data_IF_350065020298
#
_entry.id   IF_350065020298
#
_cell.length_a   1.000
_cell.length_b   1.000
_cell.length_c   1.000
_cell.angle_alpha   90.00
_cell.angle_beta   90.00
_cell.angle_gamma   90.00
#
_symmetry.space_group_name_H-M   'P 1'
#
loop_
_entity.id
_entity.type
_entity.pdbx_description
1 polymer ?
#
# COMPACT_ATOMS: atom_id res chain seq x y z
N UNK A 1 62.34 37.29 53.53
CA UNK A 1 62.39 36.09 53.42
C UNK A 1 61.16 35.57 52.85
N UNK A 2 60.63 35.33 52.29
CA UNK A 2 59.27 35.10 52.08
C UNK A 2 59.01 33.48 51.75
N UNK A 3 58.58 32.57 52.34
CA UNK A 3 58.77 31.22 51.78
C UNK A 3 57.46 31.53 51.30
N UNK A 4 57.31 30.47 49.91
CA UNK A 4 56.58 30.22 48.54
C UNK A 4 55.63 29.18 49.05
N UNK A 5 54.79 29.01 49.12
CA UNK A 5 53.84 27.59 49.38
C UNK A 5 53.79 26.90 48.06
N UNK A 6 54.10 25.88 47.67
CA UNK A 6 53.71 24.99 47.15
C UNK A 6 52.89 24.33 46.92
N UNK A 7 51.24 24.80 46.54
CA UNK A 7 49.95 23.84 46.29
C UNK A 7 50.36 22.38 46.20
N UNK A 8 49.99 20.81 45.89
CA UNK A 8 49.65 20.48 45.30
C UNK A 8 48.63 20.07 44.43
N UNK A 9 49.16 19.62 42.93
CA UNK A 9 48.00 19.43 41.62
C UNK A 9 47.04 18.36 42.10
N UNK A 10 45.33 18.88 42.16
CA UNK A 10 44.37 18.34 42.11
C UNK A 10 44.20 17.50 40.86
N UNK A 11 44.17 15.86 41.64
CA UNK A 11 43.93 14.78 40.26
C UNK A 11 42.27 14.88 39.90
N UNK A 12 42.33 14.89 38.64
CA UNK A 12 40.97 15.06 38.16
C UNK A 12 40.50 14.46 38.67
N UNK A 13 39.34 13.81 38.66
CA UNK A 13 38.29 12.18 38.93
C UNK A 13 38.11 12.02 37.71
N UNK A 14 38.73 10.51 37.13
CA UNK A 14 38.59 9.94 36.01
C UNK A 14 36.77 9.09 35.89
N UNK A 15 35.91 10.33 34.74
CA UNK A 15 34.78 9.58 34.65
C UNK A 15 34.44 8.71 34.27
N UNK A 16 33.98 7.85 35.54
CA UNK A 16 33.33 6.87 35.44
C UNK A 16 32.57 6.32 34.30
N UNK A 17 32.56 5.66 33.54
CA UNK A 17 32.19 5.35 32.58
C UNK A 17 30.15 4.54 33.23
N UNK A 18 29.24 5.25 32.94
CA UNK A 18 27.60 5.32 33.10
C UNK A 18 27.64 3.85 32.24
N UNK A 19 27.56 2.73 33.31
CA UNK A 19 26.93 1.75 32.92
C UNK A 19 25.35 2.23 32.74
N UNK A 20 24.83 2.17 31.47
CA UNK A 20 23.40 2.71 30.60
C UNK A 20 22.52 1.43 31.54
N UNK A 21 21.92 1.87 33.02
CA UNK A 21 20.72 1.18 33.08
C UNK A 21 20.12 -0.06 32.49
N UNK A 22 19.91 -0.72 32.71
CA UNK A 22 18.77 -1.91 32.15
C UNK A 22 18.15 -1.77 32.60
N UNK A 23 16.62 -0.98 31.76
CA UNK A 23 15.34 -1.13 31.47
C UNK A 23 15.06 -2.12 32.04
N UNK A 24 14.77 -1.95 33.54
CA UNK A 24 14.13 -3.08 34.07
C UNK A 24 12.58 -2.87 33.91
N UNK A 25 11.78 -3.82 33.09
CA UNK A 25 10.25 -3.70 32.52
C UNK A 25 9.31 -3.05 33.62
N UNK A 26 8.93 -2.51 34.59
CA UNK A 26 8.71 -1.77 35.07
C UNK A 26 7.01 -3.11 35.51
N UNK A 27 6.68 -3.33 36.50
CA UNK A 27 5.31 -4.38 36.78
C UNK A 27 3.83 -3.86 36.28
N UNK A 28 4.07 -2.64 35.66
CA UNK A 28 3.10 -2.14 35.10
C UNK A 28 3.12 -2.54 33.67
N UNK A 29 4.14 -1.58 33.07
CA UNK A 29 4.38 -2.37 31.56
C UNK A 29 3.94 -3.78 31.32
N UNK A 30 4.39 -4.70 32.46
CA UNK A 30 4.33 -6.32 32.59
C UNK A 30 2.36 -6.58 32.43
N UNK A 31 1.78 -5.93 32.99
CA UNK A 31 0.25 -5.43 33.16
C UNK A 31 0.13 -4.99 32.42
N UNK A 32 0.26 -3.95 31.52
CA UNK A 32 -0.25 -3.86 30.12
C UNK A 32 -0.18 -4.19 29.22
N UNK A 33 1.12 -5.16 29.08
CA UNK A 33 1.26 -6.17 28.10
C UNK A 33 0.08 -7.28 28.46
N UNK A 34 0.00 -7.67 29.35
CA UNK A 34 -0.78 -8.58 29.75
C UNK A 34 -2.40 -8.96 29.31
N UNK A 35 -3.23 -7.55 30.02
CA UNK A 35 -4.07 -6.75 29.41
C UNK A 35 -4.35 -6.63 27.94
N UNK A 36 -3.40 -5.87 27.34
CA UNK A 36 -3.42 -6.03 25.65
C UNK A 36 -3.32 -7.56 25.09
N UNK A 37 -2.64 -8.49 25.48
CA UNK A 37 -3.19 -9.40 24.70
C UNK A 37 -4.16 -10.87 25.49
N UNK A 38 -4.61 -10.19 26.48
CA UNK A 38 -5.87 -10.51 26.97
C UNK A 38 -7.40 -10.05 26.26
N UNK A 39 -6.86 -9.10 25.87
CA UNK A 39 -8.44 -8.16 24.62
C UNK A 39 -8.11 -8.27 23.38
N UNK A 40 -6.94 -8.31 23.35
CA UNK A 40 -6.61 -8.74 21.38
C UNK A 40 -6.06 -10.57 21.45
N UNK A 41 -5.89 -10.99 21.98
CA UNK A 41 -5.48 -12.20 21.63
C UNK A 41 -6.65 -13.34 21.17
N UNK A 42 -8.21 -12.93 21.77
CA UNK A 42 -8.52 -13.42 20.95
C UNK A 42 -8.87 -13.24 19.60
N UNK A 43 -9.08 -12.31 19.38
CA UNK A 43 -9.39 -11.38 17.87
C UNK A 43 -8.10 -11.99 16.90
N UNK A 44 -6.73 -11.68 17.66
CA UNK A 44 -5.82 -12.18 16.89
C UNK A 44 -5.39 -13.71 16.73
N UNK A 45 -6.48 -14.77 17.35
CA UNK A 45 -6.11 -16.17 17.35
C UNK A 45 -7.16 -16.50 16.22
N UNK A 46 -8.29 -15.66 15.72
CA UNK A 46 -9.83 -15.91 14.95
C UNK A 46 -9.02 -15.42 13.96
N UNK A 47 -8.50 -14.43 13.62
CA UNK A 47 -7.47 -13.76 12.61
C UNK A 47 -6.86 -15.10 12.02
N UNK A 48 -5.60 -15.29 13.03
CA UNK A 48 -4.88 -16.27 12.40
C UNK A 48 -5.39 -17.51 12.19
N UNK A 49 -6.01 -18.19 12.46
CA UNK A 49 -6.54 -19.03 11.97
C UNK A 49 -7.35 -19.44 10.84
N UNK A 50 -8.53 -18.35 10.40
CA UNK A 50 -8.94 -18.05 9.43
C UNK A 50 -8.10 -17.54 8.30
N UNK A 51 -6.96 -16.68 8.30
CA UNK A 51 -6.24 -16.19 7.43
C UNK A 51 -5.13 -17.73 7.33
N UNK A 52 -4.46 -18.12 8.17
CA UNK A 52 -3.39 -19.07 7.79
C UNK A 52 -3.76 -20.60 7.31
N UNK A 53 -4.91 -21.37 8.06
CA UNK A 53 -5.29 -22.32 7.55
C UNK A 53 -5.26 -22.31 5.86
N UNK A 54 -6.30 -21.60 5.01
CA UNK A 54 -6.07 -21.71 3.64
C UNK A 54 -4.76 -21.07 3.50
N UNK A 55 -4.04 -20.55 3.87
CA UNK A 55 -2.90 -20.70 3.57
C UNK A 55 -1.80 -21.74 3.18
N UNK A 56 -2.28 -22.45 4.41
CA UNK A 56 -1.37 -23.31 4.48
C UNK A 56 -1.95 -24.75 3.56
N UNK A 57 -3.37 -24.88 3.58
CA UNK A 57 -3.92 -26.01 2.88
C UNK A 57 -3.68 -25.33 1.41
N UNK A 58 -3.61 -23.83 0.45
CA UNK A 58 -3.27 -23.52 -0.34
C UNK A 58 -2.06 -24.25 -0.83
N UNK A 59 -0.77 -23.99 0.11
CA UNK A 59 0.38 -24.46 -0.01
C UNK A 59 0.25 -26.34 0.22
N UNK A 60 -0.02 -26.59 0.66
CA UNK A 60 -0.29 -28.38 0.93
C UNK A 60 -0.84 -28.56 -0.64
N UNK A 61 -1.72 -27.97 -1.14
CA UNK A 61 -2.38 -28.35 -2.49
C UNK A 61 -1.59 -27.79 -4.01
N UNK A 62 -0.71 -26.93 -3.34
CA UNK A 62 0.37 -26.58 -4.43
C UNK A 62 1.30 -27.40 -4.71
N UNK A 63 1.50 -29.11 -4.21
CA UNK A 63 2.62 -29.64 -4.09
C UNK A 63 1.33 -30.82 -5.00
N UNK A 64 0.46 -31.10 -5.25
CA UNK A 64 -0.41 -32.23 -5.90
C UNK A 64 -0.72 -31.01 -7.56
N UNK A 65 -1.07 -32.13 -8.57
CA UNK A 65 -1.78 -31.89 -9.70
C UNK A 65 -3.17 -32.07 -8.98
N UNK A 66 -4.26 -30.83 -9.65
CA UNK A 66 -5.70 -30.69 -9.76
C UNK A 66 -5.94 -29.95 -10.44
N UNK A 67 -7.04 -31.10 -11.12
CA UNK A 67 -7.71 -30.31 -12.43
C UNK A 67 -9.43 -30.19 -11.83
N UNK A 68 -9.74 -29.64 -12.23
CA UNK A 68 -11.26 -29.13 -11.64
C UNK A 68 -12.20 -30.37 -12.73
N UNK A 69 -12.10 -30.65 -13.44
CA UNK A 69 -12.50 -31.88 -14.37
C UNK A 69 -12.74 -33.23 -13.79
N UNK A 70 -11.21 -33.19 -13.35
CA UNK A 70 -11.26 -34.67 -12.95
C UNK A 70 -10.69 -34.80 -11.17
N UNK A 71 -11.45 -34.52 -10.30
CA UNK A 71 -11.37 -34.29 -8.77
C UNK A 71 -10.78 -35.54 -7.85
N UNK A 72 -11.00 -36.79 -8.63
CA UNK A 72 -10.17 -38.25 -8.39
C UNK A 72 -8.30 -38.19 -8.91
N UNK A 73 -8.24 -37.12 -9.60
CA UNK A 73 -7.01 -37.71 -10.28
C UNK A 73 -5.87 -36.63 -9.61
N UNK A 74 -5.82 -37.25 -8.17
CA UNK A 74 -4.58 -36.26 -7.60
C UNK A 74 -3.21 -37.11 -7.40
N UNK A 75 -2.41 -36.01 -8.07
CA UNK A 75 -0.96 -36.84 -7.91
C UNK A 75 -0.11 -35.83 -7.40
N UNK A 76 1.14 -36.42 -6.03
CA UNK A 76 2.09 -35.66 -6.09
C UNK A 76 2.68 -35.52 -6.43
N UNK A 77 3.07 -34.43 -6.98
CA UNK A 77 4.09 -33.34 -8.02
C UNK A 77 5.56 -32.82 -7.18
N UNK A 78 5.28 -32.77 -5.84
CA UNK A 78 5.82 -31.99 -5.03
C UNK A 78 6.08 -30.29 -5.78
N UNK A 79 7.60 -29.85 -6.06
CA UNK A 79 7.97 -28.58 -6.95
C UNK A 79 7.56 -28.45 -8.10
N UNK A 80 7.02 -29.53 -8.80
CA UNK A 80 6.90 -29.44 -10.36
C UNK A 80 5.82 -28.67 -10.80
N UNK A 81 5.10 -28.17 -10.16
CA UNK A 81 4.19 -27.03 -10.43
C UNK A 81 4.83 -25.78 -10.16
N UNK A 82 5.73 -25.98 -9.79
CA UNK A 82 6.46 -24.27 -9.47
C UNK A 82 7.84 -24.10 -11.05
N UNK A 83 8.15 -25.41 -10.90
CA UNK A 83 8.72 -25.48 -12.21
C UNK A 83 8.04 -24.98 -13.20
N UNK A 84 7.04 -25.24 -13.70
CA UNK A 84 6.11 -24.95 -14.60
C UNK A 84 5.89 -23.61 -15.27
N UNK A 85 5.26 -22.86 -13.59
CA UNK A 85 5.00 -21.78 -13.59
C UNK A 85 6.19 -20.57 -14.10
N UNK A 86 7.11 -21.08 -13.41
CA UNK A 86 8.61 -20.46 -13.43
C UNK A 86 9.43 -20.22 -15.45
N UNK A 87 8.45 -21.47 -15.55
CA UNK A 87 9.24 -21.34 -17.39
C UNK A 87 8.16 -21.07 -18.35
N UNK A 88 6.51 -20.45 -18.11
CA UNK A 88 5.47 -20.00 -18.71
C UNK A 88 5.85 -18.92 -18.48
N UNK A 89 6.25 -18.50 -20.02
CA UNK A 89 6.08 -16.86 -20.91
C UNK A 89 4.57 -16.30 -19.86
N UNK A 90 3.31 -16.94 -20.00
CA UNK A 90 2.49 -15.81 -19.37
C UNK A 90 2.50 -15.32 -18.41
N UNK A 91 2.54 -16.35 -17.13
CA UNK A 91 3.53 -15.86 -15.56
C UNK A 91 4.04 -14.83 -15.84
N UNK A 92 5.39 -14.76 -16.44
CA UNK A 92 5.97 -13.61 -16.45
C UNK A 92 5.64 -12.47 -17.08
N UNK A 93 4.90 -12.59 -18.01
CA UNK A 93 4.48 -11.20 -18.62
C UNK A 93 2.93 -10.40 -17.70
N UNK A 94 2.73 -11.37 -16.73
CA UNK A 94 1.31 -11.17 -16.12
C UNK A 94 1.88 -10.46 -14.88
N UNK A 95 2.99 -10.68 -14.48
CA UNK A 95 3.65 -10.55 -13.63
C UNK A 95 4.14 -8.97 -13.91
N UNK A 96 4.94 -9.29 -14.96
CA UNK A 96 5.80 -8.16 -15.41
C UNK A 96 4.06 -6.70 -15.72
N UNK A 97 3.27 -7.00 -16.32
CA UNK A 97 1.99 -6.33 -15.84
C UNK A 97 1.70 -5.36 -14.69
N UNK A 98 1.57 -6.63 -13.71
CA UNK A 98 1.13 -6.03 -12.75
C UNK A 98 1.98 -5.57 -12.18
N UNK A 99 3.77 -5.36 -11.69
CA UNK A 99 4.02 -4.94 -11.54
C UNK A 99 4.50 -3.10 -12.07
N UNK A 100 4.26 -3.27 -13.01
CA UNK A 100 4.20 -1.97 -14.34
C UNK A 100 2.82 -1.02 -13.42
N UNK A 101 1.67 -1.74 -13.38
CA UNK A 101 0.88 -1.16 -12.69
C UNK A 101 1.29 -0.60 -11.12
N UNK A 102 1.01 -1.53 -10.38
CA UNK A 102 1.52 -1.13 -9.00
C UNK A 102 2.28 0.11 -9.10
N UNK A 103 3.66 -0.07 -9.60
CA UNK A 103 4.80 1.06 -9.64
C UNK A 103 4.55 2.16 -9.58
N UNK A 104 3.65 2.36 -10.93
CA UNK A 104 2.68 3.25 -12.07
C UNK A 104 1.87 4.11 -11.19
N UNK A 105 1.01 2.94 -10.44
CA UNK A 105 -0.20 3.88 -9.92
C UNK A 105 0.43 4.30 -8.27
N UNK A 106 0.82 3.37 -7.83
CA UNK A 106 1.60 4.13 -6.25
C UNK A 106 2.29 5.18 -6.26
N UNK A 107 3.44 4.83 -7.46
CA UNK A 107 4.35 6.24 -7.18
C UNK A 107 3.35 8.04 -7.56
N UNK A 108 2.47 7.46 -8.37
CA UNK A 108 2.07 8.89 -8.96
C UNK A 108 0.52 9.20 -8.27
N UNK A 109 -0.12 8.68 -7.02
CA UNK A 109 -0.72 8.36 -5.91
C UNK A 109 -0.27 9.16 -5.05
N UNK A 110 1.23 8.34 -4.81
CA UNK A 110 2.17 8.91 -3.37
C UNK A 110 2.31 10.77 -3.64
N UNK A 111 2.57 10.81 -4.77
CA UNK A 111 2.54 12.44 -5.43
C UNK A 111 2.10 13.31 -5.61
N UNK A 112 0.30 12.67 -6.21
CA UNK A 112 -0.50 13.42 -5.86
C UNK A 112 -1.39 13.90 -4.38
N UNK A 113 -1.34 12.52 -3.74
CA UNK A 113 -1.56 12.27 -2.52
C UNK A 113 -0.96 12.85 -1.59
N UNK A 114 0.30 13.12 -1.45
CA UNK A 114 1.36 14.32 -0.52
C UNK A 114 0.84 15.97 -1.18
N UNK A 115 0.31 16.20 -2.94
CA UNK A 115 -0.02 17.33 -2.96
C UNK A 115 -1.39 18.09 -2.54
N UNK A 116 -2.43 16.89 -2.64
CA UNK A 116 -3.69 17.26 -1.31
C UNK A 116 -3.47 16.71 -0.39
N UNK A 117 -2.62 16.49 0.25
CA UNK A 117 -2.44 16.42 1.48
C UNK A 117 -2.15 17.86 2.05
N UNK A 118 -1.23 18.53 1.30
CA UNK A 118 -0.84 19.59 1.72
C UNK A 118 -1.81 20.95 1.28
N UNK A 119 -2.81 20.38 0.42
CA UNK A 119 -3.62 21.29 0.04
C UNK A 119 -4.75 21.77 1.31
N UNK A 120 -4.95 20.21 1.48
CA UNK A 120 -5.59 20.34 2.38
C UNK A 120 -5.19 20.92 4.34
N UNK A 121 -3.98 20.71 4.38
CA UNK A 121 -3.19 20.98 5.60
C UNK A 121 -3.23 22.55 5.57
N UNK A 122 -2.74 23.36 4.64
CA UNK A 122 -2.87 24.64 4.35
C UNK A 122 -4.31 25.27 3.82
N UNK A 123 -5.43 24.35 3.81
CA UNK A 123 -6.61 25.03 3.69
C UNK A 123 -7.24 25.74 4.64
N UNK A 124 -7.83 26.95 4.45
CA UNK A 124 -8.52 27.67 5.15
C UNK A 124 -9.50 27.23 6.00
N UNK A 125 -10.07 27.12 7.49
CA UNK A 125 -10.52 26.65 8.41
C UNK A 125 -11.94 26.75 8.04
N UNK A 126 -12.20 27.62 7.29
CA UNK A 126 -13.87 27.65 6.86
C UNK A 126 -14.36 26.80 5.62
N UNK A 127 -13.32 26.85 4.29
CA UNK A 127 -13.40 25.84 3.37
C UNK A 127 -12.85 24.56 3.44
N UNK A 128 -12.23 23.87 4.77
CA UNK A 128 -11.37 22.58 4.67
C UNK A 128 -12.07 21.20 4.68
N UNK A 129 -13.46 21.95 4.91
CA UNK A 129 -14.65 20.68 5.33
C UNK A 129 -14.90 19.98 3.51
N UNK A 130 -15.39 20.92 3.04
CA UNK A 130 -15.59 21.28 1.82
C UNK A 130 -14.85 20.48 1.05
N UNK A 131 -13.22 21.41 1.10
CA UNK A 131 -12.18 20.61 0.36
C UNK A 131 -11.95 18.80 0.60
N UNK A 132 -11.92 18.34 2.00
CA UNK A 132 -12.23 17.38 2.15
C UNK A 132 -12.80 16.30 1.49
N UNK A 133 -14.36 16.63 1.29
CA UNK A 133 -15.56 16.03 0.93
C UNK A 133 -15.36 15.93 -0.72
N UNK A 134 -15.22 17.02 -0.78
CA UNK A 134 -15.03 16.76 -2.36
C UNK A 134 -13.60 15.63 -2.82
N UNK A 135 -12.72 16.29 -2.38
CA UNK A 135 -11.50 14.91 -2.14
C UNK A 135 -12.13 13.60 -2.28
N UNK A 136 -12.83 13.30 -1.23
CA UNK A 136 -13.13 11.97 -0.92
C UNK A 136 -14.28 11.46 -2.08
N UNK A 137 -15.11 12.19 -2.47
CA UNK A 137 -16.22 11.40 -3.11
C UNK A 137 -15.48 10.60 -4.43
N UNK A 138 -14.51 10.34 -5.16
CA UNK A 138 -13.93 9.47 -5.99
C UNK A 138 -13.50 8.01 -5.31
N UNK A 139 -13.10 7.77 -3.65
CA UNK A 139 -13.00 6.83 -2.61
C UNK A 139 -14.30 6.54 -2.42
N UNK A 140 -15.35 7.36 -2.17
CA UNK A 140 -17.05 6.46 -1.38
C UNK A 140 -17.78 6.02 -2.93
N UNK A 141 -17.10 5.90 -4.26
CA UNK A 141 -17.99 5.09 -4.91
C UNK A 141 -17.45 3.37 -5.17
N UNK A 142 -18.59 3.03 -4.88
CA UNK A 142 -18.38 1.41 -5.30
C UNK A 142 -17.13 1.18 -6.62
N UNK A 143 -16.84 0.13 -6.39
CA UNK A 143 -15.40 -0.19 -7.26
C UNK A 143 -15.86 -0.90 -8.92
N UNK A 144 -17.14 -1.37 -8.92
CA UNK A 144 -17.63 -2.20 -10.25
C UNK A 144 -18.67 -0.63 -10.54
N UNK A 145 -19.19 0.32 -9.95
CA UNK A 145 -19.68 1.34 -10.66
C UNK A 145 -18.71 2.70 -11.19
N UNK A 146 -17.79 2.62 -10.72
CA UNK A 146 -16.49 3.41 -11.05
C UNK A 146 -15.97 2.64 -12.43
N UNK A 147 -15.52 1.17 -12.47
CA UNK A 147 -14.97 0.91 -13.25
C UNK A 147 -15.94 1.02 -15.21
N UNK A 148 -17.19 0.57 -14.78
CA UNK A 148 -18.33 0.64 -15.81
C UNK A 148 -18.34 2.16 -16.46
N UNK A 149 -18.32 3.62 -15.07
CA UNK A 149 -18.30 4.85 -15.62
C UNK A 149 -17.04 5.03 -16.54
N UNK A 150 -15.63 4.53 -15.83
CA UNK A 150 -14.90 5.20 -16.53
C UNK A 150 -14.70 4.17 -18.57
N UNK A 151 -15.39 3.10 -18.15
CA UNK A 151 -15.43 1.75 -19.48
C UNK A 151 -16.36 2.92 -20.57
N UNK A 152 -17.55 3.76 -20.09
CA UNK A 152 -18.29 3.99 -20.82
C UNK A 152 -17.81 5.38 -21.03
N UNK A 153 -16.80 6.35 -20.37
CA UNK A 153 -16.48 7.38 -20.94
C UNK A 153 -15.63 7.09 -21.74
N UNK A 154 -14.91 6.31 -22.12
CA UNK A 154 -13.22 5.70 -22.81
C UNK A 154 -14.39 5.22 -24.23
N UNK A 155 -15.21 4.52 -23.82
CA UNK A 155 -16.12 3.78 -25.19
C UNK A 155 -15.94 4.31 -26.45
N UNK A 156 -15.76 4.00 -27.23
CA UNK A 156 -15.75 4.52 -28.81
C UNK A 156 -17.26 4.73 -29.04
N UNK A 157 -18.43 3.65 -28.79
CA UNK A 157 -19.78 4.16 -29.14
C UNK A 157 -20.45 5.06 -28.60
N UNK A 158 -20.32 5.35 -27.00
CA UNK A 158 -20.89 6.12 -26.22
C UNK A 158 -20.65 6.86 -25.01
N UNK A 159 -18.97 6.85 -25.28
CA UNK A 159 -17.78 8.02 -24.46
C UNK A 159 -17.60 9.04 -25.34
N UNK A 160 -17.31 10.40 -24.65
CA UNK A 160 -16.85 11.62 -24.77
C UNK A 160 -15.55 11.85 -24.41
N UNK A 161 -14.62 10.92 -24.41
CA UNK A 161 -13.44 11.64 -23.99
C UNK A 161 -12.80 11.51 -25.21
N UNK A 162 -12.64 10.88 -26.47
CA UNK A 162 -12.21 11.18 -27.55
C UNK A 162 -12.97 12.60 -28.27
N UNK A 163 -13.78 13.04 -28.15
CA UNK A 163 -14.34 14.45 -28.52
C UNK A 163 -13.85 15.33 -28.06
N UNK A 164 -13.57 15.40 -26.39
CA UNK A 164 -12.74 16.12 -25.48
C UNK A 164 -11.68 16.43 -25.74
N UNK A 165 -10.80 15.48 -26.09
CA UNK A 165 -9.16 15.33 -25.88
C UNK A 165 -8.86 15.41 -27.94
N UNK A 166 -9.45 15.47 -28.70
CA UNK A 166 -9.12 15.38 -29.65
C UNK A 166 -8.22 16.30 -30.48
N UNK A 167 -8.12 17.23 -29.83
CA UNK A 167 -6.91 18.58 -29.83
C UNK A 167 -5.34 17.80 -29.36
N UNK A 168 -5.48 16.68 -28.85
CA UNK A 168 -4.45 16.06 -28.14
C UNK A 168 -3.69 15.31 -29.31
N UNK A 169 -2.28 15.06 -29.49
CA UNK A 169 -1.26 14.32 -30.46
C UNK A 169 -1.91 12.99 -29.99
N UNK A 170 -2.57 12.26 -30.63
CA UNK A 170 -2.63 10.58 -31.12
C UNK A 170 -4.00 10.56 -30.59
N UNK A 171 -5.01 11.27 -30.29
CA UNK A 171 -6.33 10.77 -29.76
C UNK A 171 -7.20 11.35 -31.01
N UNK A 172 -7.11 10.40 -31.72
CA UNK A 172 -8.21 10.51 -32.81
C UNK A 172 -10.22 10.20 -32.44
N UNK A 173 -10.93 10.71 -33.11
CA UNK A 173 -12.18 10.69 -32.54
C UNK A 173 -12.78 9.51 -32.84
N UNK A 174 -12.30 8.45 -33.44
CA UNK A 174 -12.48 7.10 -33.43
C UNK A 174 -11.53 6.36 -32.58
N UNK A 175 -10.58 6.23 -31.64
CA UNK A 175 -9.77 5.89 -30.89
C UNK A 175 -10.36 4.82 -30.09
N UNK A 176 -10.23 3.76 -30.47
CA UNK A 176 -10.53 2.11 -29.29
C UNK A 176 -9.79 2.43 -28.04
N UNK A 177 -9.86 2.35 -26.95
CA UNK A 177 -8.70 3.09 -25.96
C UNK A 177 -8.62 0.92 -25.79
N UNK A 178 -9.49 0.41 -25.90
CA UNK A 178 -9.92 -0.89 -24.98
C UNK A 178 -9.27 -2.18 -26.24
N UNK A 179 -8.46 -1.57 -27.44
CA UNK A 179 -7.82 -2.42 -28.76
C UNK A 179 -7.12 -2.65 -28.54
N UNK A 180 -6.07 -2.16 -27.58
CA UNK A 180 -5.30 -1.90 -27.57
C UNK A 180 -4.51 -2.47 -25.70
N UNK A 181 -3.33 -3.12 -25.56
CA UNK A 181 -2.56 -4.13 -24.48
C UNK A 181 -2.62 -2.17 -23.64
N UNK A 182 -1.48 -1.48 -24.61
CA UNK A 182 -0.82 -0.55 -23.73
C UNK A 182 -2.21 0.20 -22.79
N UNK A 183 -3.21 1.20 -23.98
CA UNK A 183 -4.26 2.02 -24.03
C UNK A 183 -4.72 1.50 -22.97
N UNK A 184 -5.67 -0.03 -22.92
CA UNK A 184 -6.41 -0.47 -22.47
C UNK A 184 -5.70 -0.06 -20.55
N UNK A 185 -4.44 -0.27 -20.10
CA UNK A 185 -3.58 -0.20 -19.00
C UNK A 185 -3.07 1.21 -18.52
N UNK A 186 -3.21 2.10 -19.16
CA UNK A 186 -3.27 3.74 -19.02
C UNK A 186 -4.50 3.58 -18.36
N UNK A 187 -5.69 3.50 -19.14
CA UNK A 187 -7.20 3.66 -18.51
C UNK A 187 -7.35 2.99 -17.67
N UNK A 188 -6.90 1.91 -17.30
CA UNK A 188 -6.99 1.08 -16.10
C UNK A 188 -5.93 2.04 -14.92
N UNK A 189 -4.84 2.35 -14.63
CA UNK A 189 -4.43 2.95 -14.18
C UNK A 189 -4.57 3.95 -13.80
N UNK A 190 -5.43 5.04 -14.89
CA UNK A 190 -5.83 6.28 -14.77
C UNK A 190 -6.87 5.98 -13.82
N UNK A 191 -7.80 5.30 -14.15
CA UNK A 191 -9.48 4.75 -12.75
C UNK A 191 -8.62 4.46 -11.38
N UNK A 192 -8.08 4.04 -11.66
CA UNK A 192 -7.20 3.46 -10.26
C UNK A 192 -6.42 4.40 -9.66
N UNK A 193 -5.89 5.02 -10.37
CA UNK A 193 -5.24 6.84 -9.51
C UNK A 193 -6.72 7.72 -8.98
N UNK A 194 -7.26 7.77 -9.81
CA UNK A 194 -8.37 8.49 -9.47
C UNK A 194 -8.88 8.01 -8.40
N UNK A 195 -9.35 7.01 -7.97
CA UNK A 195 -10.38 6.14 -7.01
C UNK A 195 -9.72 6.34 -5.54
N UNK A 196 -7.86 5.64 -6.10
CA UNK A 196 -7.37 5.55 -4.42
C UNK A 196 -6.41 7.07 -3.75
N UNK A 197 -5.95 8.04 -4.64
CA UNK A 197 -5.24 8.86 -4.76
C UNK A 197 -5.93 9.73 -3.30
N UNK A 198 -7.22 9.60 -2.99
CA UNK A 198 -8.16 9.88 -2.05
C UNK A 198 -7.49 9.68 -0.98
N UNK A 199 -8.00 8.25 -0.90
CA UNK A 199 -7.53 7.83 1.05
C UNK A 199 -5.78 7.72 0.89
N UNK A 200 -4.91 8.23 -0.09
CA UNK A 200 -3.84 8.12 0.51
C UNK A 200 -3.53 9.30 0.77
N UNK A 201 -4.20 10.62 0.00
CA UNK A 201 -4.01 11.72 0.71
C UNK A 201 -4.93 11.83 2.16
N UNK A 202 -5.07 11.50 2.48
CA UNK A 202 -6.08 11.23 3.75
C UNK A 202 -4.87 10.99 5.00
N UNK A 203 -4.21 9.52 4.35
CA UNK A 203 -2.88 9.17 5.33
C UNK A 203 -2.03 10.05 5.70
N UNK A 204 -1.71 10.45 4.37
CA UNK A 204 -0.52 11.51 4.40
C UNK A 204 -1.00 12.86 5.47
N UNK A 205 -2.28 13.31 5.00
CA UNK A 205 -2.42 14.27 6.39
C UNK A 205 -2.86 13.87 7.48
N UNK A 206 -3.09 12.63 8.13
CA UNK A 206 -3.23 12.50 9.51
C UNK A 206 -1.45 12.04 9.90
N UNK A 207 -0.58 11.86 9.31
CA UNK A 207 0.77 12.12 9.49
C UNK A 207 1.31 13.57 9.44
N UNK A 208 0.97 14.25 8.81
CA UNK A 208 1.20 15.94 8.65
C UNK A 208 1.27 16.50 9.67
N UNK A 209 -0.19 16.13 10.35
CA UNK A 209 -0.85 16.56 11.60
C UNK A 209 -0.03 16.37 13.10
N UNK A 210 0.70 15.05 13.36
CA UNK A 210 1.27 15.12 13.88
C UNK A 210 3.18 15.61 14.08
N UNK A 211 3.77 16.46 13.10
CA UNK A 211 4.64 16.99 13.00
C UNK A 211 3.87 18.55 13.25
#
# INVERSE_FOLDING_TARGET
MSHVDTAPAASTPRAAEGRRPRRVKSQRAKSEARLGWLLAGPAFFVMLFVVLYPILQALYDSLFTYRLTAPGDREFVGLGNYGVILTDPVFWKGLGVTLLITVVTVVVELILGFLLALAMHHAIKQTRGLIRTIILVPYGIITVVSAFAWFYMFSIDSGYINAWFEWLPGVDADLNWFAQGSTALFVIMLSEIWKTTPFISLLLLAGLAQV
#
